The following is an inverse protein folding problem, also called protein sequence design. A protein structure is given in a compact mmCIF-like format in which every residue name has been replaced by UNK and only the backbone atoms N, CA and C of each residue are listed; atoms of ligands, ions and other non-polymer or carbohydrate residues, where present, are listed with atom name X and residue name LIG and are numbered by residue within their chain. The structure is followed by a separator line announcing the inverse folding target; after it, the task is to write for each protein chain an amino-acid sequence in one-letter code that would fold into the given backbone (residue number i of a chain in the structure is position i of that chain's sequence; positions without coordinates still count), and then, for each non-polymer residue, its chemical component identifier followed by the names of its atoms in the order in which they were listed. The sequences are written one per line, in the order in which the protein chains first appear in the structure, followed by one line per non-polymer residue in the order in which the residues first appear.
data_IF_130592014161
#
_entry.id   IF_130592014161
#
_cell.length_a   1.000
_cell.length_b   1.000
_cell.length_c   1.000
_cell.angle_alpha   90.00
_cell.angle_beta   90.00
_cell.angle_gamma   90.00
#
_symmetry.space_group_name_H-M   'P 1'
#
loop_
_entity.id
_entity.type
_entity.pdbx_description
1 polymer ?
#
# COMPACT_ATOMS: atom_id res chain seq x y z
N UNK A 1 -20.86 30.45 28.54
CA UNK A 1 -20.15 29.39 28.47
C UNK A 1 -21.26 28.15 27.72
N UNK A 2 -20.09 28.29 26.07
CA UNK A 2 -20.88 27.87 25.50
C UNK A 2 -21.09 26.09 25.15
N UNK A 3 -21.87 25.41 25.39
CA UNK A 3 -21.82 23.80 25.88
C UNK A 3 -22.20 23.02 24.39
N UNK A 4 -20.73 22.94 23.82
CA UNK A 4 -21.17 22.04 22.37
C UNK A 4 -21.97 20.75 22.98
N UNK A 5 -22.66 20.85 21.93
CA UNK A 5 -23.67 19.37 21.97
C UNK A 5 -23.08 18.46 19.98
N UNK A 6 -22.23 17.62 20.02
CA UNK A 6 -21.70 17.25 18.70
C UNK A 6 -23.32 16.53 17.93
N UNK A 7 -23.73 17.50 17.14
CA UNK A 7 -24.79 17.00 16.18
C UNK A 7 -24.83 15.14 15.83
N UNK A 8 -25.61 14.59 15.35
CA UNK A 8 -25.69 12.89 15.26
C UNK A 8 -24.57 13.09 14.25
N UNK A 9 -24.60 13.78 13.19
CA UNK A 9 -23.50 14.18 11.81
C UNK A 9 -22.35 13.74 12.21
N UNK A 10 -21.96 14.65 13.35
CA UNK A 10 -20.37 14.64 14.14
C UNK A 10 -19.94 13.63 14.74
N UNK A 11 -20.84 12.54 15.21
CA UNK A 11 -20.95 11.19 15.94
C UNK A 11 -20.73 10.25 14.40
N UNK A 12 -21.33 10.30 13.50
CA UNK A 12 -21.15 9.75 12.37
C UNK A 12 -19.59 10.11 11.48
N UNK A 13 -19.72 11.06 11.56
CA UNK A 13 -18.00 11.44 11.26
C UNK A 13 -17.19 10.81 12.09
N UNK A 14 -17.41 10.85 13.05
CA UNK A 14 -15.96 10.49 14.22
C UNK A 14 -15.98 8.97 13.98
N UNK A 15 -16.98 8.06 13.95
CA UNK A 15 -17.03 7.03 13.85
C UNK A 15 -16.00 6.19 12.81
N UNK A 16 -16.81 7.04 11.62
CA UNK A 16 -16.19 6.62 10.15
C UNK A 16 -14.78 6.77 10.27
N UNK A 17 -13.98 8.29 10.87
CA UNK A 17 -12.77 7.87 11.52
C UNK A 17 -12.09 7.50 11.58
N UNK A 18 -12.91 6.83 12.80
CA UNK A 18 -12.01 5.51 13.27
C UNK A 18 -12.15 4.37 13.08
N UNK A 19 -13.02 3.87 12.26
CA UNK A 19 -12.91 3.03 11.70
C UNK A 19 -11.87 2.71 10.46
N UNK A 20 -11.12 4.12 9.71
CA UNK A 20 -9.94 4.51 8.58
C UNK A 20 -8.99 3.80 9.48
N UNK A 21 -8.77 4.39 10.62
CA UNK A 21 -7.67 4.67 11.56
C UNK A 21 -7.11 3.07 11.57
N UNK A 22 -8.59 2.36 12.26
CA UNK A 22 -8.11 0.85 12.50
C UNK A 22 -7.65 0.17 11.36
N UNK A 23 -8.32 0.41 10.50
CA UNK A 23 -8.04 -0.20 9.32
C UNK A 23 -6.26 0.10 8.86
N UNK A 24 -6.02 1.47 8.51
CA UNK A 24 -4.62 1.85 8.75
C UNK A 24 -4.12 1.24 9.16
N UNK A 25 -4.06 0.82 10.38
CA UNK A 25 -3.19 0.47 12.13
C UNK A 25 -3.07 -1.25 11.22
N UNK A 26 -3.99 -1.94 10.89
CA UNK A 26 -3.75 -3.68 10.33
C UNK A 26 -3.17 -3.64 9.15
N UNK A 27 -2.94 -2.40 8.49
CA UNK A 27 -2.19 -2.32 7.46
C UNK A 27 -0.58 -2.40 7.80
N UNK A 28 -0.38 -0.98 8.97
CA UNK A 28 0.97 -0.83 9.16
C UNK A 28 1.72 -2.40 9.80
N UNK A 29 0.94 -3.33 10.38
CA UNK A 29 1.22 -4.49 11.44
C UNK A 29 1.90 -5.46 10.26
N UNK A 30 1.12 -4.85 8.81
CA UNK A 30 1.71 -6.66 7.90
C UNK A 30 3.44 -6.40 7.36
N UNK A 31 4.09 -7.24 7.22
CA UNK A 31 5.44 -7.28 6.64
C UNK A 31 5.66 -5.60 5.89
N UNK A 32 6.78 -5.48 5.86
CA UNK A 32 6.87 -3.79 4.72
C UNK A 32 7.25 -4.67 3.95
N UNK A 33 6.38 -4.36 2.52
CA UNK A 33 6.58 -4.56 1.26
C UNK A 33 7.51 -4.98 0.95
N UNK A 34 8.16 -5.97 0.12
CA UNK A 34 9.82 -6.03 -0.58
C UNK A 34 10.06 -4.60 -1.10
N UNK A 35 10.32 -3.35 -0.91
CA UNK A 35 10.71 -2.25 -1.06
C UNK A 35 12.17 -3.02 -1.60
N UNK A 36 11.98 -2.71 -3.02
CA UNK A 36 12.69 -3.29 -4.17
C UNK A 36 14.65 -1.85 -4.15
N UNK A 37 14.79 -1.51 -2.33
CA UNK A 37 15.38 -0.73 -1.53
C UNK A 37 16.24 -2.12 -1.74
N UNK A 38 16.90 -3.11 -2.19
CA UNK A 38 17.43 -4.16 -2.21
C UNK A 38 18.10 -4.90 -3.72
N UNK A 39 17.24 -4.52 -4.62
CA UNK A 39 17.66 -4.88 -6.35
C UNK A 39 18.83 -4.08 -6.40
N UNK A 40 19.53 -3.84 -6.81
CA UNK A 40 20.67 -3.23 -7.12
C UNK A 40 19.88 -3.03 -8.65
N UNK A 41 19.57 -1.55 -9.04
CA UNK A 41 18.99 -0.89 -10.02
C UNK A 41 19.75 -0.59 -11.33
N UNK A 42 21.14 -0.51 -10.83
CA UNK A 42 22.13 -0.50 -11.77
C UNK A 42 22.27 -2.08 -12.21
N UNK A 43 22.06 -2.79 -12.13
CA UNK A 43 22.57 -4.23 -12.59
C UNK A 43 21.41 -4.13 -13.77
N UNK A 44 22.36 -4.54 -14.88
CA UNK A 44 21.40 -4.67 -16.43
C UNK A 44 20.52 -5.63 -16.09
N UNK A 45 19.16 -6.09 -17.01
CA UNK A 45 18.63 -7.31 -16.57
C UNK A 45 19.63 -8.33 -17.20
N UNK A 46 19.73 -9.46 -16.86
CA UNK A 46 20.18 -10.49 -17.10
C UNK A 46 19.48 -10.75 -18.35
N UNK A 47 20.00 -10.38 -19.70
CA UNK A 47 19.44 -10.96 -20.67
C UNK A 47 19.45 -13.15 -20.47
N UNK A 48 17.91 -13.21 -20.50
CA UNK A 48 18.05 -14.82 -20.05
C UNK A 48 18.59 -15.26 -21.72
N UNK A 49 19.60 -15.73 -21.49
CA UNK A 49 20.42 -16.31 -23.09
C UNK A 49 19.67 -17.24 -23.37
N UNK A 50 18.54 -18.08 -23.24
CA UNK A 50 17.79 -18.91 -23.77
C UNK A 50 16.42 -18.32 -24.71
N UNK A 51 16.22 -16.90 -24.71
CA UNK A 51 15.43 -16.53 -26.06
C UNK A 51 16.10 -17.13 -27.54
N UNK A 52 16.45 -18.68 -27.50
CA UNK A 52 16.49 -19.05 -28.84
C UNK A 52 15.02 -18.38 -30.06
N UNK A 53 15.58 -17.96 -31.39
CA UNK A 53 14.74 -17.58 -31.93
C UNK A 53 14.15 -18.49 -32.59
N UNK A 54 13.12 -18.91 -32.92
CA UNK A 54 12.40 -20.06 -33.43
C UNK A 54 11.34 -19.25 -34.48
N UNK A 55 12.65 -18.94 -35.85
CA UNK A 55 12.11 -18.46 -36.94
C UNK A 55 12.21 -19.79 -37.82
N UNK A 56 11.21 -20.03 -39.05
CA UNK A 56 11.52 -20.66 -40.40
C UNK A 56 11.37 -22.04 -40.13
N UNK A 57 9.74 -22.64 -39.95
CA UNK A 57 8.73 -22.73 -41.35
C UNK A 57 7.87 -23.49 -41.60
#
# INVERSE_FOLDING_TARGET
MQVYRPLPADHEQAEYMRQIVRECRELLKQPPPDTFLGRRTHEPLQADDDATPNEER
#
